data_IF_473386343785
#
_entry.id   IF_473386343785
#
_cell.length_a   1.000
_cell.length_b   1.000
_cell.length_c   1.000
_cell.angle_alpha   90.00
_cell.angle_beta   90.00
_cell.angle_gamma   90.00
#
_symmetry.space_group_name_H-M   'P 1'
#
loop_
_entity.id
_entity.type
_entity.pdbx_description
1 polymer ?
#
# COMPACT_ATOMS: atom_id res chain seq x y z
N UNK A 1 -16.74 21.82 21.21
CA UNK A 1 -17.04 20.26 20.26
C UNK A 1 -15.59 19.64 20.29
N UNK A 2 -15.87 18.58 21.14
CA UNK A 2 -14.23 17.83 21.21
C UNK A 2 -14.02 17.18 20.18
N UNK A 3 -12.40 17.59 19.57
CA UNK A 3 -11.52 17.11 18.93
C UNK A 3 -11.19 15.90 18.84
N UNK A 4 -12.28 14.78 18.50
CA UNK A 4 -11.88 13.24 19.01
C UNK A 4 -10.59 12.79 17.95
N UNK A 5 -9.64 12.66 18.45
CA UNK A 5 -8.35 11.72 18.01
C UNK A 5 -7.99 11.63 16.07
N UNK A 6 -7.42 12.07 15.91
CA UNK A 6 -6.74 11.28 14.38
C UNK A 6 -6.98 10.03 14.21
N UNK A 7 -8.14 9.57 13.99
CA UNK A 7 -8.51 8.41 13.08
C UNK A 7 -7.57 8.33 11.74
N UNK A 8 -6.53 8.18 11.55
CA UNK A 8 -5.95 8.53 10.41
C UNK A 8 -6.27 7.13 9.62
N UNK A 9 -7.95 7.42 8.65
CA UNK A 9 -8.01 6.44 7.88
C UNK A 9 -6.70 5.90 6.43
N UNK A 10 -5.90 5.47 7.12
CA UNK A 10 -4.72 5.03 6.39
C UNK A 10 -4.78 4.06 5.60
N UNK A 11 -5.54 3.19 5.96
CA UNK A 11 -6.64 2.21 5.35
C UNK A 11 -7.35 2.42 3.92
N UNK A 12 -8.22 3.12 3.90
CA UNK A 12 -9.05 4.31 2.88
C UNK A 12 -8.12 4.33 2.00
N UNK A 13 -6.97 5.44 2.39
CA UNK A 13 -5.80 6.00 1.56
C UNK A 13 -4.95 4.80 0.76
N UNK A 14 -4.65 3.84 1.62
CA UNK A 14 -3.97 3.13 0.86
C UNK A 14 -4.40 2.60 -0.16
N UNK A 15 -5.75 1.93 -0.03
CA UNK A 15 -6.16 0.89 -0.71
C UNK A 15 -6.80 2.05 -1.93
N UNK A 16 -6.91 3.36 -1.88
CA UNK A 16 -7.14 4.18 -3.16
C UNK A 16 -5.92 4.28 -4.14
N UNK A 17 -4.92 4.72 -3.00
CA UNK A 17 -3.74 4.45 -3.78
C UNK A 17 -3.30 3.38 -4.87
N UNK A 18 -3.64 2.44 -4.37
CA UNK A 18 -3.64 0.85 -5.18
C UNK A 18 -4.26 1.00 -6.20
N UNK A 19 -5.43 1.03 -5.98
CA UNK A 19 -6.51 1.58 -7.16
C UNK A 19 -6.49 2.76 -7.96
N UNK A 20 -5.62 3.62 -7.42
CA UNK A 20 -4.79 4.85 -8.92
C UNK A 20 -3.81 4.62 -9.33
N UNK A 21 -3.06 3.24 -9.12
CA UNK A 21 -1.85 2.54 -9.60
C UNK A 21 -2.18 1.74 -10.57
N UNK A 22 -3.35 0.62 -10.41
CA UNK A 22 -4.07 -0.33 -11.09
C UNK A 22 -4.94 1.18 -12.45
N UNK A 23 -4.91 1.94 -12.25
CA UNK A 23 -5.57 2.14 -13.44
C UNK A 23 -4.90 3.61 -14.02
N UNK A 24 -3.69 3.77 -13.50
CA UNK A 24 -2.62 4.20 -14.36
C UNK A 24 -1.91 3.17 -15.30
N UNK A 25 -1.70 2.02 -14.55
CA UNK A 25 -0.95 1.21 -15.36
C UNK A 25 -1.24 0.68 -16.15
N UNK A 26 -2.74 0.61 -16.44
CA UNK A 26 -3.88 0.50 -17.54
C UNK A 26 -3.92 0.88 -19.12
N UNK A 27 -3.02 2.79 -18.35
CA UNK A 27 -2.97 2.93 -19.41
C UNK A 27 -1.89 2.82 -20.33
N UNK A 28 -1.28 2.55 -19.76
CA UNK A 28 0.40 2.18 -20.00
C UNK A 28 0.98 1.03 -21.81
N UNK A 29 1.20 1.54 -22.19
CA UNK A 29 1.52 0.47 -23.72
C UNK A 29 2.08 -0.35 -23.41
N UNK A 30 1.38 -1.45 -23.88
CA UNK A 30 2.11 -2.72 -23.84
C UNK A 30 3.39 -3.32 -24.48
N UNK A 31 4.23 -2.40 -23.51
CA UNK A 31 6.05 -2.99 -24.44
C UNK A 31 6.40 -3.93 -23.19
N UNK A 32 7.02 -4.72 -23.52
CA UNK A 32 8.38 -5.99 -22.53
C UNK A 32 8.77 -5.20 -21.20
N UNK A 33 9.43 -4.18 -21.92
CA UNK A 33 9.75 -3.09 -20.33
C UNK A 33 8.49 -2.77 -19.72
N UNK A 34 7.57 -2.25 -19.91
CA UNK A 34 6.05 -1.91 -19.45
C UNK A 34 5.80 -2.95 -18.46
N UNK A 35 6.01 -4.11 -19.32
CA UNK A 35 4.82 -5.26 -18.71
C UNK A 35 5.87 -5.50 -17.12
N UNK A 36 7.55 -5.72 -17.54
CA UNK A 36 8.06 -5.55 -16.01
C UNK A 36 7.86 -4.72 -14.97
N UNK A 37 7.98 -3.67 -15.56
CA UNK A 37 7.56 -2.63 -14.34
C UNK A 37 6.21 -2.17 -13.68
N UNK A 38 5.47 -2.38 -14.60
CA UNK A 38 3.99 -2.90 -13.96
C UNK A 38 3.93 -4.08 -13.08
N UNK A 39 3.70 -4.61 -13.54
CA UNK A 39 4.53 -5.79 -12.57
C UNK A 39 4.98 -5.75 -11.58
N UNK A 40 6.10 -5.23 -11.39
CA UNK A 40 6.46 -4.98 -9.52
C UNK A 40 5.99 -3.43 -9.44
N UNK A 41 5.36 -2.79 -9.92
CA UNK A 41 4.76 -1.34 -9.87
C UNK A 41 3.36 -1.76 -8.68
N UNK A 42 2.74 -2.71 -9.64
CA UNK A 42 1.20 -3.51 -8.84
C UNK A 42 1.28 -4.12 -7.20
N UNK A 43 2.76 -4.85 -7.58
CA UNK A 43 2.50 -5.60 -6.73
C UNK A 43 3.15 -4.29 -5.61
N UNK A 44 4.80 -3.99 -4.88
CA UNK A 44 4.74 -2.29 -4.75
C UNK A 44 3.24 -1.63 -4.36
N UNK A 45 2.36 -1.35 -5.10
CA UNK A 45 1.50 -0.92 -4.26
C UNK A 45 0.56 -1.79 -3.40
N UNK A 46 0.24 -2.69 -3.72
CA UNK A 46 -0.23 -3.54 -3.05
C UNK A 46 0.12 -4.15 -1.46
N UNK A 47 1.75 -3.91 -1.64
CA UNK A 47 2.24 -4.57 -0.40
C UNK A 47 2.23 -3.21 0.49
N UNK A 48 1.75 -1.68 0.63
CA UNK A 48 1.53 -0.61 1.58
C UNK A 48 0.20 -1.07 2.37
N UNK A 49 -0.80 -1.31 1.67
CA UNK A 49 -2.00 -1.98 2.46
C UNK A 49 -1.77 -3.07 2.85
N UNK A 50 -1.51 -4.30 2.77
CA UNK A 50 -1.30 -5.59 3.53
C UNK A 50 -0.27 -5.38 4.82
N UNK A 51 1.12 -4.61 3.97
CA UNK A 51 1.52 -4.11 6.05
C UNK A 51 1.00 -3.15 6.92
N UNK A 52 0.19 -2.18 6.57
CA UNK A 52 -0.83 -1.55 7.40
C UNK A 52 -1.78 -2.34 8.13
N UNK A 53 -2.60 -3.43 7.46
CA UNK A 53 -3.40 -4.47 7.73
C UNK A 53 -2.91 -5.14 9.15
N UNK A 54 -1.29 -5.76 8.63
CA UNK A 54 -0.36 -6.18 9.52
C UNK A 54 -0.16 -5.76 10.79
N UNK A 55 0.14 -4.40 10.52
CA UNK A 55 0.83 -3.72 11.53
C UNK A 55 -0.41 -3.19 12.80
N UNK A 56 -1.68 -2.92 11.93
CA UNK A 56 -2.71 -2.74 13.08
C UNK A 56 -2.99 -4.09 13.60
N UNK A 57 -3.18 -5.39 13.40
CA UNK A 57 -3.30 -6.59 13.62
C UNK A 57 -2.13 -7.19 14.77
N UNK A 58 -0.89 -6.60 14.56
CA UNK A 58 0.02 -6.38 15.33
C UNK A 58 -0.10 -6.02 16.73
N UNK A 59 -0.29 -7.00 18.26
CA UNK A 59 -1.01 -6.34 19.31
C UNK A 59 0.58 -6.16 20.43
N UNK A 60 1.55 -5.22 19.45
CA UNK A 60 2.23 -4.74 20.37
C UNK A 60 2.87 -3.76 19.81
N UNK A 61 3.05 -2.69 20.05
CA UNK A 61 3.34 -1.01 19.86
C UNK A 61 5.07 -1.14 19.01
N UNK A 62 5.43 -2.24 19.16
CA UNK A 62 7.05 -2.11 19.19
C UNK A 62 6.97 -2.82 17.34
N UNK A 63 6.14 -3.80 17.26
CA UNK A 63 6.18 -3.97 15.59
C UNK A 63 5.69 -3.01 14.81
N UNK A 64 4.58 -2.33 14.98
CA UNK A 64 4.09 -1.21 14.17
C UNK A 64 4.91 -0.24 13.66
N UNK A 65 6.14 -0.35 13.78
CA UNK A 65 7.22 0.65 13.36
C UNK A 65 7.84 -0.41 12.04
N UNK A 66 7.72 -1.31 12.43
CA UNK A 66 8.92 -2.45 11.50
C UNK A 66 7.89 -2.75 9.86
N UNK A 67 6.34 -3.51 10.21
CA UNK A 67 6.34 -3.33 9.04
C UNK A 67 5.43 -1.76 8.07
N UNK A 68 5.80 -0.64 8.48
CA UNK A 68 5.70 0.32 8.09
C UNK A 68 6.68 0.43 6.44
N UNK A 69 7.91 -0.26 6.87
CA UNK A 69 8.73 0.43 5.45
C UNK A 69 9.07 -0.94 5.23
N UNK A 70 8.82 -2.10 5.01
CA UNK A 70 8.88 -3.52 4.51
C UNK A 70 8.12 -3.63 3.08
N UNK A 71 9.12 -3.03 2.10
CA UNK A 71 8.45 -3.54 0.44
C UNK A 71 9.10 -5.23 0.22
N UNK A 72 8.13 -5.80 0.14
CA UNK A 72 7.70 -7.09 -0.07
C UNK A 72 7.95 -7.93 -1.06
N UNK A 73 9.17 -8.67 -1.22
CA UNK A 73 9.01 -8.93 -2.66
C UNK A 73 8.02 -10.32 -2.72
N UNK A 74 7.04 -9.85 -2.45
CA UNK A 74 6.28 -11.36 -2.95
C UNK A 74 6.58 -11.86 -4.74
#
# INVERSE_FOLDING_TARGET
>A
MTQTGKQYDLEERTLEFAKSVRSFVKRLPKTIANLVDIKQLVRASGSVGANYIEANDSLSKKDFALFRVSCFEF
#
